data_IF_272945634864
#
_entry.id   IF_272945634864
#
_cell.length_a   1.000
_cell.length_b   1.000
_cell.length_c   1.000
_cell.angle_alpha   90.00
_cell.angle_beta   90.00
_cell.angle_gamma   90.00
#
_symmetry.space_group_name_H-M   'P 1'
#
loop_
_entity.id
_entity.type
_entity.pdbx_description
1 polymer ?
2 non-polymer ?
3 non-polymer ?
4 non-polymer ?
5 non-polymer ?
6 water ?
#
# COMPACT_ATOMS: atom_id res chain seq x y z
N UNK A 2 3.14 12.06 -15.32
CA UNK A 2 3.46 11.01 -16.33
C UNK A 2 4.37 9.95 -15.72
N UNK A 3 4.06 8.67 -15.97
CA UNK A 3 4.91 7.49 -15.65
C UNK A 3 5.85 7.24 -16.83
N UNK A 4 6.98 6.60 -16.58
CA UNK A 4 7.91 6.23 -17.69
C UNK A 4 7.31 5.11 -18.54
N UNK A 5 6.63 4.14 -17.91
CA UNK A 5 6.09 2.95 -18.59
C UNK A 5 4.57 2.95 -18.50
N UNK A 6 3.92 2.48 -19.57
CA UNK A 6 2.44 2.46 -19.66
C UNK A 6 1.87 1.20 -19.05
N UNK A 7 2.68 0.16 -18.92
CA UNK A 7 2.18 -1.13 -18.39
C UNK A 7 3.37 -1.98 -18.00
N UNK A 8 3.12 -3.10 -17.35
CA UNK A 8 4.19 -3.94 -16.80
C UNK A 8 5.05 -4.53 -17.91
N UNK A 9 4.44 -4.95 -19.01
CA UNK A 9 5.23 -5.55 -20.10
C UNK A 9 6.30 -4.56 -20.54
N UNK A 10 5.96 -3.29 -20.66
CA UNK A 10 6.93 -2.28 -21.10
C UNK A 10 8.04 -2.13 -20.05
N UNK A 11 7.69 -2.05 -18.77
CA UNK A 11 8.70 -1.94 -17.71
C UNK A 11 9.63 -3.16 -17.80
N UNK A 12 9.06 -4.34 -17.95
CA UNK A 12 9.86 -5.60 -17.96
C UNK A 12 10.83 -5.60 -19.14
N UNK A 13 10.40 -5.07 -20.27
CA UNK A 13 11.25 -5.07 -21.49
C UNK A 13 12.31 -3.98 -21.43
N UNK A 14 12.24 -3.02 -20.51
CA UNK A 14 13.19 -1.89 -20.45
C UNK A 14 14.13 -1.94 -19.24
N UNK A 15 13.79 -2.71 -18.22
CA UNK A 15 14.52 -2.68 -16.94
C UNK A 15 15.18 -4.03 -16.69
N UNK A 16 16.36 -3.99 -16.07
CA UNK A 16 17.06 -5.21 -15.62
C UNK A 16 16.17 -5.89 -14.56
N UNK A 17 15.90 -7.20 -14.66
CA UNK A 17 15.04 -7.83 -13.68
C UNK A 17 15.56 -7.79 -12.24
N UNK A 18 16.85 -7.56 -12.03
CA UNK A 18 17.40 -7.40 -10.67
C UNK A 18 17.02 -6.03 -10.07
N UNK A 19 16.48 -5.10 -10.86
CA UNK A 19 16.13 -3.73 -10.37
C UNK A 19 14.71 -3.64 -9.82
N UNK A 20 13.95 -4.73 -9.84
CA UNK A 20 12.59 -4.74 -9.24
C UNK A 20 12.28 -6.15 -8.78
N UNK A 21 11.28 -6.28 -7.92
CA UNK A 21 10.89 -7.61 -7.45
C UNK A 21 9.40 -7.69 -7.26
N UNK A 22 8.82 -8.81 -7.66
CA UNK A 22 7.41 -9.13 -7.37
C UNK A 22 7.40 -10.16 -6.26
N UNK A 23 6.67 -9.90 -5.20
CA UNK A 23 6.64 -10.76 -4.00
C UNK A 23 5.19 -11.03 -3.67
N UNK A 24 4.85 -12.30 -3.48
CA UNK A 24 3.46 -12.68 -3.15
C UNK A 24 3.43 -13.50 -1.87
N UNK A 25 2.33 -13.43 -1.14
CA UNK A 25 2.01 -14.39 -0.07
C UNK A 25 0.54 -14.70 -0.21
N UNK A 26 0.22 -15.93 -0.58
CA UNK A 26 -1.18 -16.37 -0.78
C UNK A 26 -1.58 -17.28 0.37
N UNK A 27 -2.56 -16.85 1.16
CA UNK A 27 -3.01 -17.55 2.38
C UNK A 27 -4.49 -17.92 2.32
N UNK A 28 -5.20 -17.50 1.28
CA UNK A 28 -6.67 -17.70 1.19
C UNK A 28 -7.47 -16.75 2.07
N UNK A 29 -6.86 -15.78 2.77
CA UNK A 29 -7.59 -14.72 3.52
C UNK A 29 -8.49 -13.96 2.57
N UNK A 30 -9.75 -13.62 2.92
CA UNK A 30 -10.56 -12.78 2.03
C UNK A 30 -9.83 -11.47 1.63
N UNK A 31 -9.13 -10.86 2.56
CA UNK A 31 -8.42 -9.57 2.36
C UNK A 31 -7.05 -9.77 1.71
N UNK A 32 -6.74 -8.95 0.71
CA UNK A 32 -5.40 -8.84 0.11
C UNK A 32 -4.83 -7.49 0.48
N UNK A 33 -3.60 -7.48 0.96
CA UNK A 33 -2.78 -6.26 1.16
C UNK A 33 -1.96 -6.06 -0.10
N UNK A 34 -2.12 -4.92 -0.74
CA UNK A 34 -1.53 -4.64 -2.07
C UNK A 34 -0.59 -3.45 -1.94
N UNK A 35 0.66 -3.60 -2.35
CA UNK A 35 1.65 -2.51 -2.34
C UNK A 35 2.36 -2.56 -3.69
N UNK A 36 1.89 -1.80 -4.65
CA UNK A 36 2.41 -1.85 -6.04
C UNK A 36 3.58 -0.89 -6.25
N UNK A 37 3.86 -0.07 -5.24
CA UNK A 37 4.91 0.97 -5.28
C UNK A 37 5.86 0.80 -4.10
N UNK A 38 6.27 -0.44 -3.87
CA UNK A 38 7.19 -0.74 -2.78
C UNK A 38 8.63 -0.45 -3.13
N UNK A 39 9.49 -0.94 -2.23
CA UNK A 39 10.93 -0.66 -2.29
C UNK A 39 11.18 0.82 -2.27
N UNK A 40 12.02 1.31 -3.15
CA UNK A 40 12.39 2.72 -3.22
C UNK A 40 11.39 3.57 -3.97
N UNK A 41 10.28 3.01 -4.46
CA UNK A 41 9.27 3.83 -5.17
C UNK A 41 8.54 4.70 -4.15
N UNK A 42 7.82 4.09 -3.22
CA UNK A 42 7.16 4.78 -2.08
C UNK A 42 7.67 4.10 -0.82
N UNK A 43 8.79 4.64 -0.32
CA UNK A 43 9.56 4.00 0.77
C UNK A 43 8.73 3.78 2.01
N UNK A 44 8.80 2.59 2.57
CA UNK A 44 8.07 2.20 3.77
C UNK A 44 6.87 1.35 3.44
N UNK A 45 6.35 1.42 2.21
CA UNK A 45 5.19 0.59 1.87
C UNK A 45 5.59 -0.89 1.82
N UNK A 46 6.81 -1.25 1.44
CA UNK A 46 7.23 -2.67 1.52
C UNK A 46 7.16 -3.16 2.97
N UNK A 47 7.64 -2.35 3.92
CA UNK A 47 7.76 -2.83 5.32
C UNK A 47 6.38 -2.95 5.95
N UNK A 48 5.47 -2.01 5.68
CA UNK A 48 4.09 -2.12 6.20
C UNK A 48 3.43 -3.36 5.59
N UNK A 49 3.58 -3.57 4.29
CA UNK A 49 2.99 -4.73 3.58
C UNK A 49 3.51 -6.03 4.22
N UNK A 50 4.83 -6.14 4.38
CA UNK A 50 5.44 -7.40 4.89
C UNK A 50 4.96 -7.65 6.33
N UNK A 51 4.82 -6.62 7.15
CA UNK A 51 4.33 -6.86 8.51
C UNK A 51 2.87 -7.37 8.47
N UNK A 52 2.00 -6.73 7.70
CA UNK A 52 0.59 -7.17 7.60
C UNK A 52 0.49 -8.57 6.98
N UNK A 53 1.46 -8.97 6.15
CA UNK A 53 1.45 -10.32 5.54
C UNK A 53 1.59 -11.41 6.61
N UNK A 54 1.91 -11.06 7.85
CA UNK A 54 1.92 -12.06 8.95
C UNK A 54 0.51 -12.61 9.19
N UNK A 55 -0.55 -11.87 8.85
CA UNK A 55 -1.94 -12.35 9.03
C UNK A 55 -2.70 -12.38 7.70
N UNK A 56 -2.22 -11.73 6.63
CA UNK A 56 -3.03 -11.55 5.40
C UNK A 56 -2.21 -11.85 4.17
N UNK A 57 -2.92 -12.26 3.12
CA UNK A 57 -2.34 -12.35 1.77
C UNK A 57 -1.78 -11.00 1.34
N UNK A 58 -0.70 -11.05 0.57
CA UNK A 58 0.05 -9.84 0.18
C UNK A 58 0.49 -9.93 -1.26
N UNK A 59 0.39 -8.81 -1.97
CA UNK A 59 1.09 -8.59 -3.25
C UNK A 59 1.98 -7.38 -3.09
N UNK A 60 3.24 -7.54 -3.45
CA UNK A 60 4.21 -6.44 -3.36
C UNK A 60 4.99 -6.33 -4.66
N UNK A 61 5.05 -5.14 -5.24
CA UNK A 61 5.97 -4.83 -6.35
C UNK A 61 6.96 -3.83 -5.79
N UNK A 62 8.25 -4.15 -5.84
CA UNK A 62 9.28 -3.32 -5.18
C UNK A 62 10.28 -2.77 -6.19
N UNK A 63 10.58 -1.49 -6.11
CA UNK A 63 11.71 -0.91 -6.84
C UNK A 63 12.99 -1.09 -6.04
N UNK A 64 13.99 -1.72 -6.66
CA UNK A 64 15.22 -2.15 -5.94
C UNK A 64 16.45 -1.44 -6.51
N UNK A 65 16.29 -0.35 -7.24
CA UNK A 65 17.47 0.44 -7.72
C UNK A 65 18.13 1.19 -6.56
N UNK A 66 19.44 1.43 -6.67
CA UNK A 66 20.21 2.31 -5.74
C UNK A 66 19.67 3.75 -5.85
N UNK A 67 19.21 4.14 -7.04
CA UNK A 67 18.62 5.46 -7.34
C UNK A 67 17.74 5.37 -8.60
N UNK A 68 16.78 6.29 -8.71
CA UNK A 68 15.92 6.40 -9.89
C UNK A 68 14.74 5.45 -9.86
N UNK A 69 14.29 5.00 -8.69
CA UNK A 69 13.13 4.07 -8.61
C UNK A 69 11.84 4.73 -9.09
N UNK A 70 11.76 6.06 -9.21
CA UNK A 70 10.54 6.73 -9.70
C UNK A 70 10.18 6.22 -11.09
N UNK A 71 11.15 5.78 -11.88
CA UNK A 71 10.87 5.30 -13.25
C UNK A 71 10.07 3.99 -13.19
N UNK A 72 10.05 3.32 -12.04
CA UNK A 72 9.35 2.01 -11.89
C UNK A 72 7.92 2.19 -11.39
N UNK A 73 7.50 3.40 -11.12
CA UNK A 73 6.11 3.69 -10.71
C UNK A 73 5.17 3.55 -11.90
N UNK A 74 4.24 2.61 -11.83
CA UNK A 74 3.12 2.49 -12.79
C UNK A 74 1.86 2.80 -12.00
N UNK A 75 1.15 3.84 -12.39
CA UNK A 75 -0.06 4.28 -11.68
C UNK A 75 -1.06 3.11 -11.60
N UNK A 76 -1.87 3.12 -10.55
CA UNK A 76 -2.77 1.99 -10.23
C UNK A 76 -3.68 1.63 -11.42
N UNK A 77 -4.19 2.61 -12.16
CA UNK A 77 -5.14 2.34 -13.28
C UNK A 77 -4.42 1.74 -14.48
N UNK A 78 -3.08 1.69 -14.49
CA UNK A 78 -2.29 1.03 -15.56
C UNK A 78 -1.58 -0.21 -15.04
N UNK A 79 -1.61 -0.47 -13.75
CA UNK A 79 -0.77 -1.55 -13.17
C UNK A 79 -1.41 -2.89 -13.47
N UNK A 80 -0.73 -3.70 -14.28
CA UNK A 80 -1.30 -4.95 -14.84
C UNK A 80 -0.29 -6.09 -14.74
N UNK A 81 0.65 -6.06 -13.81
CA UNK A 81 1.61 -7.16 -13.70
C UNK A 81 0.81 -8.44 -13.49
N UNK A 82 1.14 -9.55 -14.20
CA UNK A 82 0.26 -10.72 -14.19
C UNK A 82 -0.01 -11.34 -12.81
N UNK A 83 0.96 -11.38 -11.92
CA UNK A 83 0.74 -11.96 -10.58
C UNK A 83 -0.22 -11.06 -9.80
N UNK A 84 -0.18 -9.74 -10.00
CA UNK A 84 -1.14 -8.81 -9.36
C UNK A 84 -2.55 -9.05 -9.88
N UNK A 85 -2.70 -9.24 -11.19
CA UNK A 85 -4.04 -9.50 -11.74
C UNK A 85 -4.56 -10.80 -11.11
N UNK A 86 -3.71 -11.80 -11.01
CA UNK A 86 -4.15 -13.09 -10.44
C UNK A 86 -4.57 -12.90 -8.99
N UNK A 87 -3.71 -12.31 -8.16
CA UNK A 87 -3.97 -12.20 -6.71
C UNK A 87 -5.20 -11.33 -6.45
N UNK A 88 -5.35 -10.19 -7.13
CA UNK A 88 -6.52 -9.33 -6.86
C UNK A 88 -7.80 -10.11 -7.17
N UNK A 89 -7.85 -10.81 -8.30
CA UNK A 89 -9.09 -11.50 -8.69
C UNK A 89 -9.40 -12.65 -7.73
N UNK A 90 -8.39 -13.18 -7.06
CA UNK A 90 -8.54 -14.31 -6.12
C UNK A 90 -8.96 -13.87 -4.73
N UNK A 91 -9.13 -12.58 -4.49
CA UNK A 91 -9.46 -12.07 -3.15
C UNK A 91 -10.76 -11.30 -3.17
N UNK A 92 -11.41 -11.28 -2.01
CA UNK A 92 -12.71 -10.61 -1.85
C UNK A 92 -12.53 -9.08 -1.75
N UNK A 93 -11.53 -8.65 -0.99
CA UNK A 93 -11.34 -7.23 -0.66
C UNK A 93 -9.87 -6.88 -0.79
N UNK A 94 -9.58 -5.61 -0.97
CA UNK A 94 -8.18 -5.15 -1.14
C UNK A 94 -7.94 -3.92 -0.28
N UNK A 95 -6.80 -3.89 0.39
CA UNK A 95 -6.26 -2.68 1.07
C UNK A 95 -5.00 -2.33 0.29
N UNK A 96 -4.96 -1.16 -0.31
CA UNK A 96 -3.77 -0.71 -1.05
C UNK A 96 -2.96 0.24 -0.17
N UNK A 97 -1.65 0.15 -0.32
CA UNK A 97 -0.72 1.00 0.43
C UNK A 97 0.08 1.85 -0.53
N UNK A 98 0.14 3.14 -0.26
CA UNK A 98 0.83 4.11 -1.10
C UNK A 98 1.54 5.13 -0.21
N UNK A 99 2.48 5.81 -0.82
CA UNK A 99 3.11 6.99 -0.22
C UNK A 99 2.97 8.18 -1.12
N UNK A 100 2.87 9.37 -0.53
CA UNK A 100 2.89 10.65 -1.27
C UNK A 100 3.80 11.64 -0.55
N UNK A 101 4.21 12.63 -1.31
CA UNK A 101 5.23 13.62 -0.89
C UNK A 101 4.58 14.71 -0.02
N UNK A 102 4.97 14.74 1.26
CA UNK A 102 4.47 15.73 2.24
C UNK A 102 5.28 15.52 3.51
N UNK A 103 5.85 16.59 4.07
CA UNK A 103 6.70 16.49 5.29
C UNK A 103 5.85 16.37 6.56
N UNK A 104 4.65 16.94 6.59
CA UNK A 104 3.76 16.75 7.75
C UNK A 104 3.36 15.27 7.82
N UNK A 105 3.05 14.79 9.00
CA UNK A 105 2.54 13.41 9.16
C UNK A 105 1.05 13.42 8.86
N UNK A 106 0.66 12.67 7.82
CA UNK A 106 -0.75 12.60 7.35
C UNK A 106 -1.01 11.21 6.75
N UNK A 107 -2.23 10.71 6.92
CA UNK A 107 -2.70 9.50 6.23
C UNK A 107 -4.00 9.92 5.52
N UNK A 108 -4.08 9.73 4.21
CA UNK A 108 -5.32 10.02 3.46
C UNK A 108 -5.93 8.68 3.06
N UNK A 109 -7.17 8.45 3.43
CA UNK A 109 -7.85 7.16 3.18
C UNK A 109 -8.93 7.38 2.14
N UNK A 110 -8.94 6.52 1.13
CA UNK A 110 -9.98 6.55 0.10
C UNK A 110 -10.36 5.13 -0.27
N UNK A 111 -10.79 4.96 -1.50
CA UNK A 111 -11.22 3.65 -2.02
C UNK A 111 -12.70 3.57 -2.24
N UNK A 112 -13.13 2.43 -2.78
CA UNK A 112 -14.55 2.20 -3.11
C UNK A 112 -15.35 1.74 -1.90
N UNK A 113 -14.71 1.21 -0.87
CA UNK A 113 -15.41 0.66 0.31
C UNK A 113 -15.63 1.80 1.31
N UNK A 114 -16.67 2.59 1.05
CA UNK A 114 -16.89 3.87 1.76
C UNK A 114 -17.15 3.62 3.25
N UNK A 115 -17.91 2.59 3.61
CA UNK A 115 -18.22 2.29 5.03
C UNK A 115 -16.92 1.89 5.73
N UNK A 116 -16.14 0.98 5.15
CA UNK A 116 -14.94 0.51 5.87
C UNK A 116 -13.88 1.60 5.86
N UNK A 117 -13.75 2.40 4.80
CA UNK A 117 -12.78 3.50 4.75
C UNK A 117 -13.07 4.49 5.90
N UNK A 118 -14.34 4.86 6.09
CA UNK A 118 -14.70 5.80 7.18
C UNK A 118 -14.37 5.14 8.53
N UNK A 119 -14.71 3.88 8.71
CA UNK A 119 -14.41 3.16 9.97
C UNK A 119 -12.90 3.18 10.22
N UNK A 120 -12.08 2.92 9.20
CA UNK A 120 -10.61 2.90 9.41
C UNK A 120 -10.15 4.29 9.85
N UNK A 121 -10.63 5.33 9.19
CA UNK A 121 -10.23 6.71 9.59
C UNK A 121 -10.59 6.95 11.06
N UNK A 122 -11.79 6.55 11.49
CA UNK A 122 -12.24 6.74 12.89
C UNK A 122 -11.30 5.97 13.82
N UNK A 123 -10.97 4.73 13.48
CA UNK A 123 -10.11 3.91 14.35
C UNK A 123 -8.71 4.53 14.43
N UNK A 124 -8.17 5.01 13.31
CA UNK A 124 -6.83 5.66 13.31
C UNK A 124 -6.89 6.93 14.15
N UNK A 125 -7.91 7.76 13.94
CA UNK A 125 -8.01 9.02 14.72
C UNK A 125 -8.12 8.71 16.21
N UNK A 126 -8.93 7.72 16.61
CA UNK A 126 -9.13 7.38 18.05
C UNK A 126 -7.83 6.82 18.65
N UNK A 127 -6.94 6.28 17.82
CA UNK A 127 -5.64 5.75 18.27
C UNK A 127 -4.55 6.82 18.19
N UNK A 128 -4.88 8.05 17.79
CA UNK A 128 -3.97 9.20 17.76
C UNK A 128 -3.12 9.24 16.50
N UNK A 129 -3.60 8.67 15.39
CA UNK A 129 -2.92 8.74 14.07
C UNK A 129 -3.60 9.78 13.21
N UNK A 130 -2.84 10.52 12.38
CA UNK A 130 -3.38 11.65 11.62
C UNK A 130 -4.06 11.34 10.27
N UNK A 131 -5.20 10.70 10.35
CA UNK A 131 -5.92 10.21 9.15
C UNK A 131 -7.05 11.16 8.81
N UNK A 132 -7.32 11.31 7.51
CA UNK A 132 -8.55 11.95 7.00
C UNK A 132 -9.16 11.06 5.93
N UNK A 133 -10.48 11.14 5.81
CA UNK A 133 -11.23 10.42 4.75
C UNK A 133 -11.35 11.35 3.54
N UNK A 134 -10.95 10.87 2.37
CA UNK A 134 -11.19 11.53 1.08
C UNK A 134 -12.50 11.01 0.52
N UNK A 135 -13.27 11.90 -0.08
CA UNK A 135 -14.59 11.50 -0.63
C UNK A 135 -14.48 11.31 -2.14
N UNK A 136 -15.60 10.96 -2.75
CA UNK A 136 -15.67 10.30 -4.08
C UNK A 136 -15.09 11.22 -5.17
N UNK A 137 -15.16 12.55 -5.01
CA UNK A 137 -14.79 13.48 -6.10
C UNK A 137 -13.38 14.03 -5.86
N UNK A 138 -12.72 13.61 -4.78
CA UNK A 138 -11.31 13.97 -4.56
C UNK A 138 -10.49 13.35 -5.68
N UNK A 139 -9.55 14.08 -6.32
CA UNK A 139 -8.67 13.46 -7.32
C UNK A 139 -7.97 12.21 -6.79
N UNK A 140 -7.79 11.20 -7.64
CA UNK A 140 -7.11 9.91 -7.31
C UNK A 140 -7.71 9.31 -6.03
N UNK A 141 -9.03 9.17 -5.99
CA UNK A 141 -9.79 8.67 -4.82
C UNK A 141 -9.72 7.14 -4.77
N UNK A 142 -9.14 6.54 -5.78
CA UNK A 142 -8.97 5.08 -5.86
C UNK A 142 -10.23 4.36 -6.26
N UNK A 143 -11.11 5.02 -7.03
CA UNK A 143 -12.46 4.48 -7.34
C UNK A 143 -12.59 4.00 -8.78
N UNK A 144 -11.59 4.09 -9.63
CA UNK A 144 -11.75 3.68 -11.04
C UNK A 144 -11.88 2.17 -11.14
N UNK A 145 -12.76 1.62 -12.00
CA UNK A 145 -12.74 0.19 -12.27
C UNK A 145 -11.41 -0.30 -12.84
N UNK A 146 -10.64 0.62 -13.42
CA UNK A 146 -9.31 0.26 -13.99
C UNK A 146 -8.24 0.18 -12.90
N UNK A 147 -8.51 0.70 -11.72
CA UNK A 147 -7.53 0.65 -10.61
C UNK A 147 -7.31 -0.81 -10.20
N UNK A 148 -6.07 -1.26 -10.21
CA UNK A 148 -5.75 -2.66 -9.83
C UNK A 148 -6.42 -3.03 -8.50
N UNK A 149 -6.49 -2.10 -7.55
CA UNK A 149 -7.04 -2.41 -6.20
C UNK A 149 -8.52 -2.79 -6.28
N UNK A 150 -9.20 -2.43 -7.35
CA UNK A 150 -10.66 -2.70 -7.46
C UNK A 150 -10.93 -3.97 -8.26
N UNK A 151 -9.92 -4.68 -8.73
CA UNK A 151 -10.13 -5.85 -9.64
C UNK A 151 -10.24 -7.13 -8.83
N UNK A 152 -11.06 -7.10 -7.80
CA UNK A 152 -11.30 -8.18 -6.84
C UNK A 152 -12.66 -8.83 -7.09
N UNK A 153 -12.98 -9.79 -6.24
CA UNK A 153 -14.30 -10.46 -6.37
C UNK A 153 -15.45 -9.49 -6.05
N UNK A 154 -15.25 -8.52 -5.18
CA UNK A 154 -16.35 -7.59 -4.80
C UNK A 154 -16.20 -6.20 -5.44
N UNK A 155 -14.99 -5.77 -5.76
CA UNK A 155 -14.73 -4.39 -6.19
C UNK A 155 -14.54 -3.40 -5.04
N UNK A 156 -14.57 -3.89 -3.80
CA UNK A 156 -14.46 -3.03 -2.59
C UNK A 156 -13.01 -2.95 -2.12
N UNK A 157 -12.50 -1.74 -2.07
CA UNK A 157 -11.11 -1.44 -1.69
C UNK A 157 -11.05 -0.32 -0.66
N UNK A 158 -9.95 -0.32 0.08
CA UNK A 158 -9.54 0.85 0.89
C UNK A 158 -8.17 1.25 0.37
N UNK A 159 -8.00 2.54 0.07
CA UNK A 159 -6.71 3.11 -0.40
C UNK A 159 -6.08 3.84 0.78
N UNK A 160 -4.85 3.51 1.14
CA UNK A 160 -4.17 4.18 2.28
C UNK A 160 -2.95 4.91 1.73
N UNK A 161 -3.01 6.22 1.71
CA UNK A 161 -1.92 7.09 1.23
C UNK A 161 -1.21 7.66 2.45
N UNK A 162 0.08 7.42 2.59
CA UNK A 162 0.84 7.85 3.79
C UNK A 162 1.85 8.90 3.37
N UNK A 163 1.86 10.02 4.07
CA UNK A 163 2.81 11.11 3.75
C UNK A 163 4.24 10.65 4.00
N UNK A 164 5.18 11.34 3.39
CA UNK A 164 6.61 11.12 3.68
C UNK A 164 6.85 11.24 5.18
N UNK A 165 6.32 12.29 5.81
CA UNK A 165 6.54 12.48 7.25
C UNK A 165 6.05 11.30 8.05
N UNK A 166 4.87 10.78 7.71
CA UNK A 166 4.33 9.65 8.49
C UNK A 166 5.23 8.42 8.25
N UNK A 167 5.55 8.13 7.00
CA UNK A 167 6.37 6.92 6.72
C UNK A 167 7.74 7.02 7.42
N UNK A 168 8.37 8.19 7.38
CA UNK A 168 9.69 8.32 8.02
C UNK A 168 9.60 8.16 9.53
N UNK A 169 8.43 8.42 10.13
CA UNK A 169 8.26 8.33 11.59
C UNK A 169 8.34 6.89 12.10
N UNK A 170 8.28 5.91 11.20
CA UNK A 170 8.16 4.49 11.62
C UNK A 170 9.50 3.75 11.64
N UNK A 171 10.57 4.36 11.16
CA UNK A 171 11.85 3.64 10.97
C UNK A 171 12.98 4.45 11.58
N UNK A 172 13.94 3.76 12.18
CA UNK A 172 15.19 4.38 12.66
C UNK A 172 16.03 4.88 11.49
N UNK A 173 16.13 4.09 10.43
CA UNK A 173 16.92 4.45 9.23
C UNK A 173 16.02 4.27 8.02
N UNK A 174 15.81 5.36 7.28
CA UNK A 174 14.83 5.38 6.16
C UNK A 174 15.59 5.12 4.88
N UNK A 175 15.97 3.86 4.68
CA UNK A 175 16.71 3.43 3.48
C UNK A 175 16.14 2.10 3.01
N UNK A 176 16.42 1.79 1.75
CA UNK A 176 16.06 0.49 1.16
C UNK A 176 16.71 -0.62 1.99
N UNK A 177 17.96 -0.43 2.37
CA UNK A 177 18.75 -1.44 3.14
C UNK A 177 18.18 -1.63 4.55
N UNK A 178 17.79 -0.55 5.23
CA UNK A 178 17.71 -0.60 6.71
C UNK A 178 16.30 -0.38 7.26
N UNK A 179 15.30 0.01 6.46
CA UNK A 179 13.95 0.16 7.07
C UNK A 179 13.51 -1.16 7.72
N UNK A 180 13.74 -2.27 7.04
CA UNK A 180 13.25 -3.62 7.40
C UNK A 180 13.90 -4.13 8.67
N UNK A 181 14.96 -3.47 9.16
CA UNK A 181 15.66 -3.89 10.41
C UNK A 181 15.78 -2.70 11.37
N UNK A 182 14.96 -1.66 11.23
CA UNK A 182 14.96 -0.52 12.18
C UNK A 182 13.54 -0.05 12.45
N UNK A 183 12.54 -0.92 12.24
CA UNK A 183 11.14 -0.62 12.60
C UNK A 183 11.11 -0.21 14.07
N UNK A 184 10.42 0.88 14.43
CA UNK A 184 10.39 1.39 15.82
C UNK A 184 9.05 1.10 16.46
N UNK A 185 8.88 1.59 17.68
CA UNK A 185 7.64 1.36 18.45
C UNK A 185 6.43 1.89 17.68
N UNK A 186 6.57 3.03 17.01
CA UNK A 186 5.44 3.64 16.26
C UNK A 186 5.04 2.73 15.08
N UNK A 187 6.02 2.09 14.44
CA UNK A 187 5.73 1.12 13.34
C UNK A 187 4.75 0.05 13.87
N UNK A 188 5.09 -0.56 15.00
CA UNK A 188 4.30 -1.69 15.55
C UNK A 188 2.99 -1.17 16.12
N UNK A 189 2.98 0.03 16.69
CA UNK A 189 1.71 0.66 17.17
C UNK A 189 0.75 0.83 15.99
N UNK A 190 1.25 1.33 14.87
CA UNK A 190 0.43 1.56 13.66
C UNK A 190 -0.04 0.23 13.06
N UNK A 191 0.87 -0.72 12.88
CA UNK A 191 0.49 -2.03 12.27
C UNK A 191 -0.50 -2.76 13.19
N UNK A 192 -0.41 -2.62 14.51
CA UNK A 192 -1.36 -3.28 15.44
C UNK A 192 -2.76 -2.66 15.30
N UNK A 193 -2.85 -1.33 15.14
CA UNK A 193 -4.16 -0.69 14.86
C UNK A 193 -4.71 -1.30 13.56
N UNK A 194 -3.84 -1.49 12.58
CA UNK A 194 -4.28 -2.07 11.28
C UNK A 194 -4.73 -3.52 11.48
N UNK A 195 -3.99 -4.32 12.23
CA UNK A 195 -4.39 -5.72 12.49
C UNK A 195 -5.74 -5.76 13.19
N UNK A 196 -5.94 -4.90 14.19
CA UNK A 196 -7.21 -4.88 14.98
C UNK A 196 -8.37 -4.54 14.03
N UNK A 197 -8.18 -3.50 13.21
CA UNK A 197 -9.21 -3.04 12.25
C UNK A 197 -9.54 -4.17 11.27
N UNK A 198 -8.52 -4.79 10.70
CA UNK A 198 -8.71 -5.80 9.62
C UNK A 198 -9.46 -7.01 10.18
N UNK A 199 -9.09 -7.48 11.38
CA UNK A 199 -9.75 -8.67 11.98
C UNK A 199 -11.23 -8.36 12.29
N UNK A 200 -11.53 -7.16 12.80
CA UNK A 200 -12.88 -6.76 13.24
C UNK A 200 -13.78 -6.43 12.03
N UNK A 201 -13.21 -5.81 11.01
CA UNK A 201 -13.94 -5.19 9.87
C UNK A 201 -14.32 -6.24 8.81
N UNK A 202 -13.56 -7.34 8.72
CA UNK A 202 -13.73 -8.37 7.66
C UNK A 202 -13.99 -9.75 8.28
N UNK A 203 -14.98 -9.87 9.18
CA UNK A 203 -15.39 -11.18 9.76
C UNK A 203 -16.23 -11.95 8.72
X LIG B 1 1.65 4.65 -5.03
X LIG C 1 -8.77 6.35 -9.43
X LIG C 1 -7.85 6.89 -8.46
X LIG C 1 -8.35 6.73 -10.73
X LIG C 1 -8.76 4.92 -9.32
X LIG C 1 -10.11 6.88 -9.17
X LIG D 1 15.25 7.24 -5.65
X LIG D 1 16.31 7.79 -6.46
X LIG D 1 15.00 5.88 -6.03
X LIG D 1 15.62 7.30 -4.26
X LIG D 1 14.07 8.03 -5.86
X LIG E 1 0.36 6.81 -5.80
X LIG E 1 -0.59 7.73 -6.54
X LIG E 1 -1.09 7.21 -7.89
X LIG E 1 -1.64 5.76 -7.76
X LIG E 1 -2.18 8.17 -8.39
X LIG E 1 -1.66 9.53 -8.84
X LIG E 1 1.06 5.97 -6.42
X LIG E 1 0.41 6.93 -4.58
X LIG E 1 -1.15 4.90 -8.49
X LIG E 1 -2.51 5.55 -6.93
X LIG E 1 -1.29 9.64 -10.04
X LIG E 1 -1.61 10.45 -8.00
X LIG E 1 0.00 7.25 -8.81
X LIG F 1 1.05 -9.86 14.65
X LIG F 1 -0.02 -10.60 14.39
X LIG F 1 -1.08 -9.92 14.76
X LIG F 1 -0.67 -8.83 15.49
X LIG F 1 0.66 -8.74 15.33
#
# INVERSE_FOLDING_TARGET
AEDVYQNFEELKNNEDPSDYGVVTKETGSPVLVLAIHGGGIEGGTSEVARELSKEYSMYLFEGLKSAGNSVLHITSTHFDEPRALKMTGNHEYVISLHGYAEEDQQIEVGGTDRVRAADLVEKLQHAGFPAVLLNMDHPHAGVSPNNIANKSKTGLSIQIEMSTGFRKSLFGIFSLKSRAVTQNERFYEFTEVMFRFLKNSYLEHHHHHH
ZN ZN
SO4 S O1 O2 O3 O4
SO4 S O1 O2 O3 O4
FLC CAC CA CB CBC CG CGC OA1 OA2 OB1 OB2 OG1 OG2 OHB
IMD N1 C2 N3 C4 C5
#
